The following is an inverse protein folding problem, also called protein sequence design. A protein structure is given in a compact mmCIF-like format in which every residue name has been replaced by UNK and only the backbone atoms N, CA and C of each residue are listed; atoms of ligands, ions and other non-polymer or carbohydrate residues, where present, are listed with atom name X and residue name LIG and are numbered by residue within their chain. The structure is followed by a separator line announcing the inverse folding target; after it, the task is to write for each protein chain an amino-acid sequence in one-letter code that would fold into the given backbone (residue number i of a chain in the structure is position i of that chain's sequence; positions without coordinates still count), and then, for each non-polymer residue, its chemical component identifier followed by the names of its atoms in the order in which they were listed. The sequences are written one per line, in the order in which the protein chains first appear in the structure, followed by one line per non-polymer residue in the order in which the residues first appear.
data_IF_851104896960
#
_entry.id   IF_851104896960
#
_cell.length_a   1.000
_cell.length_b   1.000
_cell.length_c   1.000
_cell.angle_alpha   90.00
_cell.angle_beta   90.00
_cell.angle_gamma   90.00
#
_symmetry.space_group_name_H-M   'P 1'
#
loop_
_entity.id
_entity.type
_entity.pdbx_description
1 polymer ?
#
# COMPACT_ATOMS: atom_id res chain seq x y z
N UNK A 1 1.73 21.66 9.94
CA UNK A 1 0.55 21.81 11.01
C UNK A 1 -0.30 22.40 10.72
N UNK A 2 -1.04 22.71 9.53
CA UNK A 2 -2.21 23.60 9.20
C UNK A 2 -3.97 22.53 8.95
N UNK A 3 -4.46 22.82 9.68
CA UNK A 3 -6.26 22.75 9.73
C UNK A 3 -6.46 21.44 9.84
N UNK A 4 -6.98 20.64 10.53
CA UNK A 4 -7.31 19.46 10.99
C UNK A 4 -8.98 20.31 11.77
N UNK A 5 -9.61 21.51 11.45
CA UNK A 5 -10.73 22.04 12.38
C UNK A 5 -11.19 22.34 10.90
N UNK A 6 -12.04 21.57 10.49
CA UNK A 6 -13.55 21.27 9.41
C UNK A 6 -14.46 22.46 10.09
N UNK A 7 -14.13 23.66 9.70
CA UNK A 7 -15.28 24.43 9.92
C UNK A 7 -16.26 24.61 8.80
N UNK A 8 -17.16 24.65 8.89
CA UNK A 8 -18.11 24.54 7.55
C UNK A 8 -18.97 25.83 7.47
N UNK A 9 -18.30 27.03 8.06
CA UNK A 9 -18.35 28.05 7.95
C UNK A 9 -17.26 28.83 7.43
N UNK A 10 -16.31 28.27 6.68
CA UNK A 10 -15.24 29.33 6.22
C UNK A 10 -14.81 28.07 5.25
N UNK A 11 -14.88 28.09 3.89
CA UNK A 11 -14.44 27.89 2.67
C UNK A 11 -13.30 28.55 2.17
N UNK A 12 -12.40 29.06 2.75
CA UNK A 12 -11.44 29.55 3.15
C UNK A 12 -10.32 28.98 3.45
N UNK A 13 -9.83 27.92 3.48
CA UNK A 13 -8.41 27.52 3.57
C UNK A 13 -7.48 27.88 2.64
N UNK A 14 -6.31 28.62 3.00
CA UNK A 14 -5.44 29.58 2.78
C UNK A 14 -4.89 28.73 0.96
N UNK A 15 -5.34 27.63 0.77
CA UNK A 15 -4.57 26.95 0.18
C UNK A 15 -5.19 26.79 -1.32
N UNK A 16 -4.93 27.99 -2.00
CA UNK A 16 -5.92 28.57 -2.81
C UNK A 16 -5.59 28.65 -4.01
N UNK A 17 -5.10 27.13 -4.75
CA UNK A 17 -4.81 26.62 -6.03
C UNK A 17 -5.86 25.39 -6.56
N UNK A 18 -5.52 24.37 -5.68
CA UNK A 18 -6.43 23.07 -5.82
C UNK A 18 -7.47 23.06 -4.65
N UNK A 19 -8.71 23.00 -5.10
CA UNK A 19 -10.00 22.63 -3.95
C UNK A 19 -9.43 21.06 -3.73
N UNK A 20 -9.36 21.18 -2.04
CA UNK A 20 -8.98 19.72 -1.58
C UNK A 20 -9.66 19.19 -1.73
N UNK A 21 -11.07 19.16 -2.11
CA UNK A 21 -12.22 18.38 -2.14
C UNK A 21 -12.02 17.63 -3.48
N UNK A 22 -11.54 17.87 -4.53
CA UNK A 22 -11.56 17.51 -6.32
C UNK A 22 -9.51 17.10 -6.10
N UNK A 23 -9.24 16.89 -5.33
CA UNK A 23 -7.60 16.42 -5.02
C UNK A 23 -7.93 14.87 -4.36
N UNK A 24 -8.69 15.29 -3.47
CA UNK A 24 -9.29 13.82 -2.65
C UNK A 24 -10.20 12.75 -3.31
N UNK A 25 -11.32 13.67 -4.66
CA UNK A 25 -12.13 13.10 -5.04
C UNK A 25 -11.11 12.10 -6.19
N UNK A 26 -10.13 12.34 -6.79
CA UNK A 26 -9.36 12.08 -8.10
C UNK A 26 -8.26 11.06 -7.23
N UNK A 27 -7.87 11.18 -5.95
CA UNK A 27 -7.18 10.00 -5.17
C UNK A 27 -8.09 8.48 -5.04
N UNK A 28 -9.20 8.83 -4.59
CA UNK A 28 -10.57 7.99 -4.39
C UNK A 28 -10.77 7.45 -5.85
N UNK A 29 -10.59 8.07 -6.59
CA UNK A 29 -11.38 7.04 -8.00
C UNK A 29 -10.26 6.41 -8.38
N UNK A 30 -8.78 7.10 -8.48
CA UNK A 30 -7.50 5.92 -8.76
C UNK A 30 -7.33 5.12 -8.05
N UNK A 31 -7.38 5.41 -7.21
CA UNK A 31 -7.77 4.03 -5.74
C UNK A 31 -8.89 3.15 -6.31
N UNK A 32 -9.91 2.97 -6.16
CA UNK A 32 -10.76 2.70 -6.60
C UNK A 32 -10.63 2.11 -7.70
N UNK A 33 -10.31 2.32 -9.09
CA UNK A 33 -10.01 1.99 -10.10
C UNK A 33 -8.71 0.35 -9.91
N UNK A 34 -7.86 1.03 -9.39
CA UNK A 34 -6.40 0.61 -9.28
C UNK A 34 -6.78 -0.19 -8.43
N UNK A 35 -7.20 -0.68 -7.56
CA UNK A 35 -7.89 -1.68 -6.40
C UNK A 35 -8.94 -3.16 -7.15
N UNK A 36 -9.95 -2.61 -8.17
CA UNK A 36 -10.74 -3.08 -8.76
C UNK A 36 -9.80 -3.92 -9.76
N UNK A 37 -9.14 -3.77 -10.49
CA UNK A 37 -8.09 -4.26 -11.33
C UNK A 37 -6.93 -5.21 -10.31
N UNK A 38 -7.07 -5.05 -9.49
CA UNK A 38 -5.79 -5.96 -8.76
C UNK A 38 -7.09 -6.95 -8.24
N UNK A 39 -8.21 -6.54 -7.54
CA UNK A 39 -9.12 -7.98 -7.59
C UNK A 39 -9.34 -8.78 -8.50
N UNK A 40 -9.43 -7.85 -9.79
CA UNK A 40 -9.66 -9.00 -11.12
C UNK A 40 -8.32 -9.55 -11.16
N UNK A 41 -7.26 -9.35 -11.42
CA UNK A 41 -5.75 -9.74 -11.82
C UNK A 41 -5.64 -11.18 -10.73
N UNK A 42 -6.13 -11.22 -9.47
CA UNK A 42 -5.70 -11.66 -8.52
C UNK A 42 -6.89 -12.94 -8.33
N UNK A 43 -7.87 -12.71 -8.70
CA UNK A 43 -9.13 -13.88 -8.99
C UNK A 43 -8.78 -14.81 -10.11
N UNK A 44 -8.35 -13.99 -11.11
CA UNK A 44 -7.61 -14.91 -12.14
C UNK A 44 -6.59 -15.71 -12.32
N UNK A 45 -5.63 -15.40 -11.27
CA UNK A 45 -4.09 -15.84 -11.15
C UNK A 45 -3.67 -16.04 -9.42
N UNK A 46 -4.21 -15.88 -8.94
CA UNK A 46 -3.56 -15.99 -7.54
C UNK A 46 -4.48 -16.44 -6.73
N UNK A 47 -5.49 -17.14 -6.77
CA UNK A 47 -6.77 -17.31 -5.89
C UNK A 47 -6.57 -18.58 -4.81
N UNK A 48 -5.88 -19.61 -5.25
CA UNK A 48 -4.92 -20.85 -4.90
C UNK A 48 -3.89 -20.77 -3.87
N UNK A 49 -3.58 -19.73 -3.65
CA UNK A 49 -2.35 -19.12 -2.61
C UNK A 49 -3.02 -18.72 -1.05
N UNK A 50 -2.51 -19.38 -0.32
CA UNK A 50 -3.34 -18.42 1.11
C UNK A 50 -2.70 -16.95 1.23
N UNK A 51 -1.19 -17.00 1.21
CA UNK A 51 -1.30 -15.38 0.54
C UNK A 51 -2.43 -14.55 -0.12
N UNK A 52 -2.54 -15.27 -1.25
CA UNK A 52 -3.58 -14.81 -2.34
C UNK A 52 -4.49 -14.17 -1.96
N UNK A 53 -5.76 -15.29 -0.88
CA UNK A 53 -6.41 -14.86 0.28
C UNK A 53 -7.03 -13.90 0.83
N UNK A 54 -5.25 -13.54 1.17
CA UNK A 54 -5.61 -12.61 2.48
C UNK A 54 -5.34 -11.03 1.71
N UNK A 55 -4.74 -11.12 0.83
CA UNK A 55 -4.08 -10.09 0.14
C UNK A 55 -5.07 -9.89 -0.93
N UNK A 56 -6.15 -10.45 -1.01
CA UNK A 56 -7.75 -10.07 -1.42
C UNK A 56 -8.06 -9.78 -1.05
N UNK A 57 -8.90 -10.25 0.12
CA UNK A 57 -9.77 -10.13 1.37
C UNK A 57 -9.30 -7.76 1.61
N UNK A 58 -8.09 -8.30 1.81
CA UNK A 58 -7.39 -6.65 1.95
C UNK A 58 -7.89 -5.75 1.16
N UNK A 59 -7.68 -6.23 -0.70
CA UNK A 59 -8.23 -5.12 -1.57
C UNK A 59 -9.52 -5.03 -1.07
N UNK A 60 -10.46 -6.35 -1.62
CA UNK A 60 -12.15 -5.56 -1.24
C UNK A 60 -12.38 -4.65 0.03
N UNK A 61 -11.83 -5.02 1.10
CA UNK A 61 -11.90 -3.87 2.10
C UNK A 61 -11.56 -2.43 1.70
N UNK A 62 -10.21 -2.02 0.88
CA UNK A 62 -9.69 -0.62 0.32
C UNK A 62 -10.84 -0.38 -0.59
N UNK A 63 -11.28 -1.44 -1.77
CA UNK A 63 -12.20 -0.90 -2.30
C UNK A 63 -13.58 -0.05 -1.98
N UNK A 64 -14.02 -1.21 -0.83
CA UNK A 64 -15.35 -0.76 -0.31
C UNK A 64 -15.07 0.97 0.84
N UNK A 65 -13.89 0.35 1.27
CA UNK A 65 -12.75 2.26 1.58
C UNK A 65 -12.91 3.45 1.02
N UNK A 66 -12.85 3.38 -0.42
CA UNK A 66 -12.28 4.11 -1.36
C UNK A 66 -13.63 4.65 -1.69
N UNK A 67 -14.81 3.46 -2.26
CA UNK A 67 -16.43 3.99 -2.29
C UNK A 67 -17.14 4.73 -0.90
N UNK A 68 -16.49 4.65 0.02
CA UNK A 68 -16.85 5.36 1.11
C UNK A 68 -16.08 6.51 1.30
N UNK A 69 -15.05 6.60 0.79
CA UNK A 69 -14.27 7.98 0.74
C UNK A 69 -15.24 8.61 -0.50
N UNK A 70 -15.08 8.34 -1.68
CA UNK A 70 -16.11 9.53 -2.56
C UNK A 70 -17.55 9.89 -1.79
N UNK A 71 -18.17 9.10 -1.22
CA UNK A 71 -19.63 9.12 -0.23
C UNK A 71 -19.55 9.98 0.65
N UNK A 72 -18.39 9.60 1.76
CA UNK A 72 -17.85 10.65 2.60
C UNK A 72 -17.90 12.68 1.91
N UNK A 73 -17.02 12.56 0.50
CA UNK A 73 -16.66 13.71 0.27
C UNK A 73 -18.03 14.44 -0.25
N UNK A 74 -18.87 13.51 -1.03
CA UNK A 74 -20.21 13.93 -1.58
C UNK A 74 -21.23 14.84 -0.68
N UNK A 75 -21.13 13.53 0.30
CA UNK A 75 -22.27 13.96 1.56
C UNK A 75 -21.51 14.98 2.70
N UNK A 76 -20.44 15.59 2.64
CA UNK A 76 -19.59 16.41 3.65
C UNK A 76 -19.58 15.65 5.04
N UNK A 77 -19.25 14.60 4.81
CA UNK A 77 -19.63 13.40 6.38
C UNK A 77 -18.42 13.35 6.56
N UNK A 78 -17.21 13.96 7.26
CA UNK A 78 -15.82 13.60 7.69
C UNK A 78 -15.99 12.12 8.70
N UNK A 79 -16.68 11.88 9.04
CA UNK A 79 -16.46 10.36 9.70
C UNK A 79 -16.68 9.19 8.77
N UNK A 80 -16.90 9.29 7.81
CA UNK A 80 -16.93 8.20 6.60
C UNK A 80 -15.48 8.39 5.82
N UNK A 81 -14.53 9.21 6.51
CA UNK A 81 -13.38 9.29 5.55
C UNK A 81 -12.85 8.22 6.46
N UNK A 82 -12.60 7.76 7.82
CA UNK A 82 -11.61 7.48 9.00
C UNK A 82 -11.45 6.15 8.09
N UNK A 83 -12.52 4.92 7.81
CA UNK A 83 -12.21 3.69 7.19
C UNK A 83 -11.28 3.99 6.04
N UNK A 84 -11.30 4.49 5.04
CA UNK A 84 -10.05 4.88 3.95
C UNK A 84 -8.73 5.24 4.88
N UNK A 85 -8.76 6.38 5.63
CA UNK A 85 -7.47 6.42 6.41
C UNK A 85 -6.68 5.18 6.47
N UNK A 86 -7.62 3.96 7.69
CA UNK A 86 -6.78 3.38 8.54
C UNK A 86 -6.54 2.40 7.55
N UNK A 87 -7.63 1.86 6.38
CA UNK A 87 -6.76 0.77 5.63
C UNK A 87 -5.68 1.61 4.49
N UNK A 88 -5.57 2.69 4.23
CA UNK A 88 -4.01 3.13 3.71
C UNK A 88 -2.77 3.48 4.73
N UNK A 89 -3.00 3.43 6.11
CA UNK A 89 -2.30 2.56 7.27
C UNK A 89 -1.68 1.65 7.31
N UNK A 90 -2.72 0.64 7.81
CA UNK A 90 -2.29 -0.84 6.98
C UNK A 90 -1.75 -1.14 5.84
N UNK A 91 -1.57 -0.62 4.89
CA UNK A 91 -1.31 -0.48 3.81
C UNK A 91 0.27 -0.27 3.50
N UNK A 92 0.35 0.83 4.34
CA UNK A 92 1.80 1.40 4.31
C UNK A 92 2.34 0.73 5.31
N UNK A 93 1.91 -0.11 6.30
CA UNK A 93 2.56 -1.16 7.12
C UNK A 93 3.04 -1.89 6.75
N UNK A 94 2.09 -2.46 5.48
CA UNK A 94 2.82 -3.85 4.28
C UNK A 94 3.61 -3.66 3.69
N UNK A 95 3.46 -2.67 2.91
CA UNK A 95 4.85 -2.34 2.44
C UNK A 95 6.21 -2.47 2.90
N UNK A 96 5.94 -1.52 3.66
CA UNK A 96 7.13 -1.45 5.00
C UNK A 96 7.82 -2.78 5.14
N UNK A 97 6.90 -3.83 5.74
CA UNK A 97 7.18 -5.08 6.15
C UNK A 97 8.09 -6.19 5.16
N UNK A 98 7.54 -5.77 3.81
CA UNK A 98 7.98 -5.93 2.75
C UNK A 98 8.88 -5.85 1.94
N UNK A 99 9.15 -4.56 2.03
CA UNK A 99 10.65 -3.63 1.74
C UNK A 99 11.58 -4.59 2.64
N UNK A 100 11.59 -4.77 3.90
CA UNK A 100 12.28 -4.96 5.45
C UNK A 100 12.82 -6.34 4.89
N UNK A 101 11.92 -7.82 4.06
CA UNK A 101 11.95 -8.60 3.62
C UNK A 101 12.69 -9.03 2.60
N UNK A 102 12.16 -7.92 1.70
CA UNK A 102 12.95 -8.23 0.69
C UNK A 102 14.41 -7.67 0.87
N UNK A 103 15.21 -6.73 1.58
CA UNK A 103 16.47 -6.14 2.09
C UNK A 103 17.24 -7.37 3.22
N UNK A 104 16.18 -8.14 3.66
CA UNK A 104 16.80 -8.69 4.35
C UNK A 104 17.07 -9.98 3.45
N UNK A 105 16.57 -10.53 2.48
CA UNK A 105 16.84 -11.41 1.51
C UNK A 105 17.76 -11.68 0.82
N UNK A 106 18.11 -10.61 0.29
CA UNK A 106 18.93 -9.86 -0.83
C UNK A 106 20.53 -10.04 0.16
N UNK A 107 20.16 -9.05 1.08
CA UNK A 107 21.63 -9.38 2.06
C UNK A 107 21.90 -10.79 2.48
N UNK A 108 20.95 -11.87 2.83
CA UNK A 108 21.33 -12.82 3.08
C UNK A 108 21.98 -14.13 1.83
N UNK A 109 21.06 -13.54 0.46
CA UNK A 109 21.95 -14.07 -0.32
C UNK A 109 22.82 -13.67 -0.71
N UNK A 110 23.60 -12.52 -0.27
CA UNK A 110 25.20 -11.72 -0.44
C UNK A 110 25.87 -12.94 0.23
N UNK A 111 25.93 -12.76 1.65
CA UNK A 111 26.49 -13.59 2.42
C UNK A 111 26.87 -15.09 1.88
N UNK A 112 25.69 -15.74 1.52
CA UNK A 112 25.60 -17.21 1.30
C UNK A 112 26.54 -17.28 -0.03
N UNK A 113 26.37 -16.33 -0.85
CA UNK A 113 27.41 -16.28 -2.35
C UNK A 113 29.03 -16.10 -1.77
N UNK A 114 28.87 -15.41 -1.31
CA UNK A 114 30.61 -14.91 -0.55
C UNK A 114 31.17 -16.29 -0.14
N UNK A 115 30.42 -17.26 1.10
CA UNK A 115 30.79 -18.06 1.88
C UNK A 115 30.96 -19.36 1.25
N UNK A 116 30.04 -19.55 0.30
CA UNK A 116 30.41 -20.74 -1.01
C UNK A 116 31.63 -20.40 -2.03
N UNK A 117 32.29 -19.28 -2.71
CA UNK A 117 32.79 -18.99 -3.07
C UNK A 117 34.08 -19.22 -2.41
N UNK A 118 34.71 -18.56 -0.92
CA UNK A 118 35.48 -18.83 -0.40
C UNK A 118 35.73 -20.46 0.15
N UNK A 119 34.67 -21.14 -0.17
CA UNK A 119 34.77 -22.94 0.81
C UNK A 119 35.26 -23.37 -0.60
N UNK A 120 34.86 -22.92 -1.91
CA UNK A 120 35.49 -23.27 -3.11
C UNK A 120 37.10 -23.09 -3.41
N UNK A 121 37.81 -22.04 -3.56
CA UNK A 121 38.90 -21.24 -3.27
C UNK A 121 39.76 -22.33 -2.42
N UNK A 122 39.71 -22.42 -1.19
CA UNK A 122 40.35 -23.40 0.19
C UNK A 122 40.44 -24.63 -0.96
N UNK A 123 39.42 -25.31 -1.08
CA UNK A 123 39.10 -26.91 -1.16
C UNK A 123 40.20 -26.87 -2.74
N UNK A 124 40.14 -25.73 -3.29
CA UNK A 124 41.35 -25.39 -4.60
C UNK A 124 42.86 -25.56 -4.55
N UNK A 125 43.21 -25.24 -3.23
CA UNK A 125 44.55 -24.90 -2.84
C UNK A 125 45.17 -26.15 -2.03
N UNK A 126 43.77 -27.06 -1.44
CA UNK A 126 44.23 -28.40 -0.59
C UNK A 126 44.27 -29.49 -1.16
N UNK A 127 44.21 -29.37 -2.52
CA UNK A 127 44.16 -30.87 -3.26
C UNK A 127 45.52 -31.00 -4.08
N UNK A 128 46.89 -30.50 -4.27
CA UNK A 128 48.00 -30.36 -4.94
C UNK A 128 49.18 -31.22 -4.19
#
# INVERSE_FOLDING_TARGET
MCCWTFDPASDRCFCGIFKLQTGSILIGAISFVGVAFSILYKVCTSMYSSYGIVTFIYDVYLLAAAGLLIWAILNKRAMWMIPYLVAQVLGMVGIILIVVILVVGEISLHFFIVDVLQKKMIDAEGGG
#
